data_IF_400509403870
#
_entry.id   IF_400509403870
#
_cell.length_a   1.000
_cell.length_b   1.000
_cell.length_c   1.000
_cell.angle_alpha   90.00
_cell.angle_beta   90.00
_cell.angle_gamma   90.00
#
_symmetry.space_group_name_H-M   'P 1'
#
loop_
_entity.id
_entity.type
_entity.pdbx_description
1 polymer ?
#
# COMPACT_ATOMS: atom_id res chain seq x y z
N UNK A 1 -24.67 8.10 -42.48
CA UNK A 1 -23.87 8.76 -41.27
C UNK A 1 -23.98 8.05 -40.27
N UNK A 2 -22.95 7.35 -39.55
CA UNK A 2 -22.99 5.74 -38.82
C UNK A 2 -23.24 6.05 -37.86
N UNK A 3 -23.94 6.28 -37.19
CA UNK A 3 -24.55 6.25 -35.36
C UNK A 3 -23.89 5.25 -34.44
N UNK A 4 -23.21 4.31 -35.27
CA UNK A 4 -23.04 3.16 -34.34
C UNK A 4 -21.71 3.04 -33.35
N UNK A 5 -21.07 4.27 -32.99
CA UNK A 5 -20.15 5.04 -32.19
C UNK A 5 -20.43 5.27 -30.59
N UNK A 6 -21.91 5.71 -30.65
CA UNK A 6 -22.44 6.15 -29.34
C UNK A 6 -22.50 5.44 -28.30
N UNK A 7 -22.66 4.17 -28.76
CA UNK A 7 -23.23 3.06 -27.26
C UNK A 7 -22.36 1.82 -26.96
N UNK A 8 -20.67 2.27 -27.20
CA UNK A 8 -19.77 1.52 -26.71
C UNK A 8 -18.53 2.22 -25.59
N UNK A 9 -19.00 2.77 -24.78
CA UNK A 9 -18.36 3.23 -23.76
C UNK A 9 -18.74 3.62 -22.10
N UNK A 10 -19.66 2.54 -21.94
CA UNK A 10 -20.69 2.74 -20.47
C UNK A 10 -20.64 1.08 -19.98
N UNK A 11 -19.24 0.95 -19.13
CA UNK A 11 -18.92 -0.61 -18.45
C UNK A 11 -17.99 -0.55 -17.37
N UNK A 12 -17.17 -0.22 -16.92
CA UNK A 12 -16.08 -0.84 -16.30
C UNK A 12 -16.44 -0.37 -14.69
N UNK A 13 -16.91 -1.76 -14.38
CA UNK A 13 -17.47 -2.00 -12.77
C UNK A 13 -15.67 -2.33 -12.28
N UNK A 14 -14.98 -1.59 -11.59
CA UNK A 14 -13.42 -2.11 -10.51
C UNK A 14 -14.48 -2.39 -9.15
N UNK A 15 -15.03 -3.37 -9.21
CA UNK A 15 -15.00 -4.07 -7.80
C UNK A 15 -13.81 -4.70 -6.99
N UNK A 16 -12.80 -4.16 -6.71
CA UNK A 16 -11.68 -4.55 -5.62
C UNK A 16 -11.59 -4.39 -4.42
N UNK A 17 -12.70 -4.90 -3.82
CA UNK A 17 -12.31 -5.28 -2.70
C UNK A 17 -11.31 -6.20 -1.81
N UNK A 18 -10.19 -5.38 -1.81
CA UNK A 18 -8.77 -6.81 -1.08
C UNK A 18 -8.77 -6.12 0.29
N UNK A 19 -9.58 -6.24 1.79
CA UNK A 19 -9.33 -6.17 2.46
C UNK A 19 -8.13 -7.77 2.79
N UNK A 20 -7.08 -7.55 2.67
CA UNK A 20 -5.85 -8.60 3.34
C UNK A 20 -5.93 -8.30 4.59
N UNK A 21 -6.57 -9.14 5.22
CA UNK A 21 -6.82 -9.55 6.84
C UNK A 21 -4.90 -10.04 6.98
N UNK A 22 -4.38 -9.07 7.82
CA UNK A 22 -3.37 -9.66 8.09
C UNK A 22 -3.06 -11.04 9.01
N UNK A 23 -2.30 -11.77 8.57
CA UNK A 23 -2.09 -13.11 9.05
C UNK A 23 -1.41 -12.70 10.24
N UNK A 24 -1.44 -13.09 11.18
CA UNK A 24 -0.73 -12.69 12.20
C UNK A 24 -0.21 -14.37 12.79
N UNK A 25 1.04 -14.57 11.64
CA UNK A 25 1.56 -16.23 12.27
C UNK A 25 2.10 -16.09 13.58
N UNK A 26 1.89 -17.17 13.86
CA UNK A 26 2.48 -17.40 15.48
C UNK A 26 4.31 -17.40 15.71
N UNK A 27 4.22 -16.38 17.12
CA UNK A 27 5.76 -16.35 17.00
C UNK A 27 6.53 -17.63 17.45
N UNK A 28 6.57 -18.24 16.59
CA UNK A 28 8.11 -19.15 16.32
C UNK A 28 9.33 -18.13 16.17
N UNK A 29 10.17 -17.84 17.03
CA UNK A 29 11.24 -17.06 16.92
C UNK A 29 12.18 -17.55 15.49
N UNK A 30 11.62 -17.01 14.50
CA UNK A 30 12.44 -16.55 12.80
C UNK A 30 13.54 -16.16 13.06
N UNK A 31 14.58 -16.49 12.42
CA UNK A 31 15.98 -15.44 12.77
C UNK A 31 15.62 -14.26 11.35
N UNK A 32 16.38 -13.61 11.74
CA UNK A 32 16.63 -12.76 10.32
C UNK A 32 16.15 -12.66 8.97
N UNK A 33 16.72 -14.05 8.03
CA UNK A 33 15.71 -14.00 7.07
C UNK A 33 14.23 -14.80 7.02
N UNK A 34 14.82 -15.81 7.42
CA UNK A 34 13.23 -16.48 8.14
C UNK A 34 12.14 -16.05 8.27
N UNK A 35 12.47 -15.09 9.16
CA UNK A 35 11.16 -14.01 9.88
C UNK A 35 11.24 -12.63 9.15
N UNK A 36 11.37 -12.87 8.00
CA UNK A 36 11.19 -11.93 6.92
C UNK A 36 10.26 -11.93 6.08
N UNK A 37 9.56 -10.53 5.70
CA UNK A 37 8.41 -10.22 4.79
C UNK A 37 8.73 -9.23 4.03
N UNK A 38 7.72 -9.22 2.79
CA UNK A 38 7.85 -8.58 1.34
C UNK A 38 6.34 -8.17 1.42
N UNK A 39 6.38 -7.23 1.45
CA UNK A 39 4.35 -7.04 0.41
C UNK A 39 4.94 -5.89 -0.39
N UNK A 40 3.43 -6.09 -1.12
CA UNK A 40 3.97 -5.11 -2.39
C UNK A 40 2.28 -4.51 -2.77
N UNK A 41 2.12 -3.09 -1.85
CA UNK A 41 0.78 -2.51 -2.55
C UNK A 41 1.01 -1.57 -3.73
N UNK A 42 -0.13 -2.16 -4.65
CA UNK A 42 -0.14 -2.01 -6.40
C UNK A 42 -1.45 -0.96 -5.67
N UNK A 43 -1.64 0.67 -6.03
CA UNK A 43 -2.56 1.27 -5.79
C UNK A 43 -2.66 2.15 -7.06
N UNK A 44 -4.04 2.30 -7.01
CA UNK A 44 -4.38 3.36 -8.24
C UNK A 44 -5.32 4.33 -7.40
N UNK A 45 -5.31 5.40 -7.10
CA UNK A 45 -5.68 6.41 -6.54
C UNK A 45 -6.45 7.84 -7.52
N UNK A 46 -7.47 7.87 -7.40
CA UNK A 46 -7.87 8.74 -7.61
C UNK A 46 -8.63 10.45 -6.90
N UNK A 47 -8.58 10.67 -6.70
CA UNK A 47 -8.85 12.21 -6.33
C UNK A 47 -9.32 13.22 -6.92
N UNK A 48 -11.19 13.86 -6.53
CA UNK A 48 -11.53 14.74 -7.17
C UNK A 48 -12.15 15.67 -6.09
N UNK A 49 -11.64 17.00 -5.74
CA UNK A 49 -11.82 18.14 -4.85
C UNK A 49 -12.51 19.51 -5.96
N UNK A 50 -13.75 19.73 -5.05
CA UNK A 50 -14.40 20.80 -5.91
C UNK A 50 -14.95 21.54 -4.23
N UNK A 51 -14.02 22.81 -4.39
CA UNK A 51 -14.86 24.08 -3.63
C UNK A 51 -15.63 24.88 -4.32
N UNK A 52 -16.98 25.22 -3.86
CA UNK A 52 -18.13 25.68 -4.21
C UNK A 52 -17.96 27.09 -3.44
N UNK A 53 -16.90 27.31 -3.03
CA UNK A 53 -16.48 29.11 -3.01
C UNK A 53 -14.89 28.95 -3.14
N UNK A 54 -14.32 28.19 -4.02
CA UNK A 54 -12.77 28.30 -4.63
C UNK A 54 -12.23 29.69 -5.15
N UNK A 55 -13.16 30.57 -5.81
CA UNK A 55 -13.12 32.00 -6.32
C UNK A 55 -13.14 32.63 -5.02
N UNK A 56 -13.02 32.79 -3.66
CA UNK A 56 -12.49 33.71 -2.80
C UNK A 56 -11.40 32.87 -2.55
N UNK A 57 -10.29 31.89 -3.43
CA UNK A 57 -9.28 31.67 -2.94
C UNK A 57 -7.98 32.34 -3.47
N UNK A 58 -6.91 33.54 -3.25
CA UNK A 58 -5.85 33.88 -4.09
C UNK A 58 -5.38 33.03 -5.40
N UNK A 59 -5.48 32.01 -5.41
CA UNK A 59 -5.05 31.11 -6.49
C UNK A 59 -6.13 30.95 -7.49
N UNK A 60 -7.23 31.52 -7.27
CA UNK A 60 -8.24 31.71 -8.31
C UNK A 60 -9.06 30.03 -8.81
N UNK A 61 -8.85 29.08 -8.01
CA UNK A 61 -8.87 27.70 -8.14
C UNK A 61 -9.81 27.18 -7.49
N UNK A 62 -11.01 26.89 -8.15
CA UNK A 62 -12.35 26.26 -6.79
C UNK A 62 -11.82 24.61 -7.43
N UNK A 63 -11.50 24.19 -8.23
CA UNK A 63 -11.50 22.83 -8.62
C UNK A 63 -9.74 21.87 -8.83
N UNK A 64 -9.78 21.09 -8.29
CA UNK A 64 -8.83 19.98 -8.66
C UNK A 64 -9.04 18.72 -8.70
N UNK A 65 -8.66 18.34 -9.36
CA UNK A 65 -8.00 17.02 -9.91
C UNK A 65 -6.73 16.13 -10.21
N UNK A 66 -6.28 15.11 -9.68
CA UNK A 66 -5.60 14.56 -9.36
C UNK A 66 -5.88 12.83 -9.58
N UNK A 67 -4.79 12.27 -10.89
CA UNK A 67 -5.19 10.91 -10.82
C UNK A 67 -3.51 9.85 -10.64
N UNK A 68 -3.65 8.84 -9.74
CA UNK A 68 -2.08 8.59 -9.50
C UNK A 68 -1.80 6.75 -9.31
N UNK A 69 -0.73 6.49 -9.82
CA UNK A 69 -0.18 5.08 -9.47
C UNK A 69 0.68 5.22 -8.97
N UNK A 70 0.33 4.05 -7.89
CA UNK A 70 1.76 3.90 -7.34
C UNK A 70 2.01 2.38 -6.66
N UNK A 71 3.32 2.31 -6.69
CA UNK A 71 3.76 0.84 -5.99
C UNK A 71 4.48 1.16 -4.96
N UNK A 72 4.14 0.62 -4.41
CA UNK A 72 4.86 0.47 -2.99
C UNK A 72 5.56 -0.65 -2.07
N UNK A 73 6.37 -1.07 -2.18
CA UNK A 73 7.37 -1.74 -1.08
C UNK A 73 7.38 -1.79 -0.01
N UNK A 74 7.29 -2.63 0.92
CA UNK A 74 7.04 -2.85 2.23
C UNK A 74 8.38 -4.46 2.85
N UNK A 75 9.43 -4.15 2.69
CA UNK A 75 10.66 -5.15 3.23
C UNK A 75 10.08 -5.18 4.83
N UNK A 76 9.98 -6.43 5.74
CA UNK A 76 10.85 -6.27 6.87
C UNK A 76 11.54 -7.24 7.21
N UNK A 77 12.82 -7.22 7.89
CA UNK A 77 13.72 -8.36 8.13
C UNK A 77 13.36 -8.73 9.33
N UNK A 78 13.15 -10.56 9.60
CA UNK A 78 12.73 -11.16 10.92
C UNK A 78 13.62 -10.67 12.22
N UNK A 79 13.75 -10.81 13.72
CA UNK A 79 14.35 -10.87 14.67
C UNK A 79 15.60 -11.59 14.70
N UNK A 80 17.23 -11.09 14.73
CA UNK A 80 18.09 -12.09 15.22
C UNK A 80 17.97 -12.31 16.53
N UNK A 81 17.98 -13.52 16.86
CA UNK A 81 18.11 -14.16 18.17
C UNK A 81 19.50 -13.33 18.98
N UNK A 82 18.49 -13.58 20.18
CA UNK A 82 19.75 -12.91 21.02
C UNK A 82 21.11 -13.40 21.36
N UNK A 83 22.13 -13.09 21.22
CA UNK A 83 23.40 -13.59 21.50
C UNK A 83 23.76 -14.00 23.12
N UNK A 84 23.12 -15.54 23.17
CA UNK A 84 23.56 -16.40 24.53
C UNK A 84 24.54 -15.82 24.93
N UNK A 85 25.97 -15.38 25.47
CA UNK A 85 26.91 -15.72 26.05
C UNK A 85 27.11 -16.41 27.05
N UNK A 86 27.29 -17.89 26.53
CA UNK A 86 27.09 -18.69 27.39
C UNK A 86 28.82 -18.99 28.25
N UNK A 87 29.06 -17.93 29.15
CA UNK A 87 30.23 -18.25 30.32
C UNK A 87 30.65 -18.92 30.44
N UNK A 88 31.83 -19.67 29.54
CA UNK A 88 33.10 -20.40 29.34
C UNK A 88 33.36 -20.56 31.00
N UNK A 89 32.50 -22.11 31.33
CA UNK A 89 33.39 -22.36 32.97
C UNK A 89 34.69 -22.30 32.90
N UNK A 90 35.50 -21.42 33.89
CA UNK A 90 36.77 -21.63 33.71
C UNK A 90 37.00 -22.87 34.39
N UNK A 91 37.98 -23.79 33.94
CA UNK A 91 38.39 -24.88 33.72
C UNK A 91 39.29 -24.73 34.88
N UNK A 92 39.75 -25.41 36.76
CA UNK A 92 40.48 -25.15 37.11
C UNK A 92 41.69 -25.78 36.31
#
# INVERSE_FOLDING_TARGET
MNNKALLGLSQIVLSISAAQAAMAAEEKGEGFIEGSSLSILNRNFYFNRDFRKGQSSSTGNGYSEEWAHGVIGRFESGSARPRTITPSSAAP
#
